data_IF_816100867747
#
_entry.id   IF_816100867747
#
_cell.length_a   1.000
_cell.length_b   1.000
_cell.length_c   1.000
_cell.angle_alpha   90.00
_cell.angle_beta   90.00
_cell.angle_gamma   90.00
#
_symmetry.space_group_name_H-M   'P 1'
#
loop_
_entity.id
_entity.type
_entity.pdbx_description
1 polymer ?
#
# COMPACT_ATOMS: atom_id res chain seq x y z
N UNK A 1 5.44 -9.80 7.80
CA UNK A 1 6.28 -8.27 7.81
C UNK A 1 5.40 -7.09 7.90
N UNK A 2 5.79 -5.86 8.41
CA UNK A 2 5.21 -4.52 8.26
C UNK A 2 5.98 -3.49 7.91
N UNK A 3 6.06 -2.61 6.88
CA UNK A 3 5.86 -1.63 6.18
C UNK A 3 5.24 -0.88 6.67
N UNK A 4 6.17 0.13 6.97
CA UNK A 4 5.95 1.10 7.30
C UNK A 4 5.52 2.71 5.88
N UNK A 5 6.07 3.15 5.34
CA UNK A 5 6.50 3.78 4.34
C UNK A 5 7.91 3.46 3.63
N UNK A 6 7.74 2.85 2.43
CA UNK A 6 8.62 2.00 1.59
C UNK A 6 8.42 2.61 -0.20
N UNK A 7 8.86 3.64 0.00
CA UNK A 7 8.55 4.52 -1.38
C UNK A 7 10.17 4.17 -2.40
N UNK A 8 11.22 4.36 -2.11
CA UNK A 8 12.54 3.97 -2.48
C UNK A 8 13.02 3.02 -2.01
N UNK A 9 13.14 2.03 -3.38
CA UNK A 9 13.43 0.73 -3.23
C UNK A 9 14.79 0.17 -4.36
N UNK A 10 15.67 -0.41 -3.71
CA UNK A 10 16.48 -0.84 -4.78
C UNK A 10 15.61 -2.41 -5.41
N UNK A 11 16.16 -2.37 -7.10
CA UNK A 11 15.87 -3.71 -7.77
C UNK A 11 15.99 -4.88 -6.81
N UNK A 12 16.68 -5.51 -5.84
CA UNK A 12 16.74 -6.64 -5.11
C UNK A 12 16.21 -6.62 -4.10
N UNK A 13 15.42 -5.51 -3.21
CA UNK A 13 14.87 -5.44 -2.31
C UNK A 13 13.50 -5.47 -2.90
N UNK A 14 12.83 -4.85 -3.98
CA UNK A 14 11.82 -4.65 -3.98
C UNK A 14 11.59 -6.33 -4.93
N UNK A 15 12.73 -7.18 -5.72
CA UNK A 15 12.42 -8.39 -5.89
C UNK A 15 12.13 -9.42 -4.36
N UNK A 16 13.25 -8.71 -3.41
CA UNK A 16 13.08 -9.93 -2.00
C UNK A 16 11.74 -9.50 -1.42
N UNK A 17 10.87 -8.18 -1.09
CA UNK A 17 9.52 -8.39 -0.72
C UNK A 17 8.16 -9.15 -1.89
N UNK A 18 8.60 -8.94 -2.88
CA UNK A 18 8.04 -9.84 -3.61
C UNK A 18 7.83 -11.36 -3.65
N UNK A 19 9.02 -12.16 -4.07
CA UNK A 19 9.73 -13.19 -3.56
C UNK A 19 9.13 -13.56 -2.21
N UNK A 20 9.13 -13.02 -1.14
CA UNK A 20 8.46 -13.62 0.48
C UNK A 20 6.95 -13.01 0.20
N UNK A 21 6.27 -12.49 -0.61
CA UNK A 21 4.88 -12.78 -0.81
C UNK A 21 4.50 -14.02 -1.76
N UNK A 22 4.96 -14.66 -2.85
CA UNK A 22 5.23 -15.32 -3.53
C UNK A 22 4.88 -16.67 -2.73
N UNK A 23 6.29 -17.18 -2.19
CA UNK A 23 6.40 -18.12 -1.25
C UNK A 23 5.83 -18.17 -0.01
N UNK A 24 4.63 -17.21 0.58
CA UNK A 24 3.70 -17.45 1.57
C UNK A 24 3.93 -16.39 2.40
N UNK A 25 4.53 -15.54 2.40
CA UNK A 25 4.99 -14.54 3.66
C UNK A 25 3.79 -13.89 3.60
N UNK A 26 3.23 -12.67 4.19
CA UNK A 26 2.48 -11.64 4.55
C UNK A 26 3.02 -10.60 4.95
N UNK A 27 2.24 -9.62 3.87
CA UNK A 27 2.72 -8.23 4.78
C UNK A 27 2.21 -7.22 4.64
N UNK A 28 2.05 -6.59 5.75
CA UNK A 28 1.35 -5.06 6.18
C UNK A 28 1.91 -3.93 6.14
N UNK A 29 1.10 -3.39 4.97
CA UNK A 29 1.37 -2.13 4.42
C UNK A 29 1.26 -0.93 4.86
N UNK A 30 1.75 0.10 6.11
CA UNK A 30 0.77 1.18 6.62
C UNK A 30 0.68 2.30 6.17
N UNK A 31 1.30 2.59 4.57
CA UNK A 31 1.18 4.04 4.11
C UNK A 31 1.18 3.75 2.59
N UNK A 32 0.75 4.65 1.60
CA UNK A 32 0.37 4.83 0.71
C UNK A 32 1.85 5.04 -0.35
N UNK A 33 2.15 5.10 -1.55
CA UNK A 33 3.28 5.68 -2.19
C UNK A 33 4.40 4.94 -2.34
N UNK A 34 3.85 3.20 -1.70
CA UNK A 34 5.02 2.36 -1.82
C UNK A 34 5.71 1.86 -3.14
N UNK A 35 6.62 1.39 -3.06
CA UNK A 35 7.55 0.47 -4.05
C UNK A 35 7.36 1.85 -5.60
N UNK A 36 7.42 3.20 -5.35
CA UNK A 36 7.33 3.90 -6.24
C UNK A 36 8.50 4.28 -7.22
N UNK A 37 9.74 4.79 -6.39
CA UNK A 37 10.85 4.71 -7.16
C UNK A 37 12.27 3.81 -7.15
N UNK A 38 12.95 3.49 -8.07
CA UNK A 38 14.38 2.67 -8.15
C UNK A 38 15.39 3.17 -7.54
N UNK A 39 15.88 2.62 -6.70
CA UNK A 39 17.49 3.34 -5.72
C UNK A 39 18.53 2.42 -5.97
N UNK A 40 19.81 2.52 -5.93
CA UNK A 40 20.63 1.96 -5.62
C UNK A 40 21.65 2.50 -4.59
N UNK A 41 22.33 1.48 -3.85
CA UNK A 41 23.21 1.80 -2.81
C UNK A 41 24.59 1.60 -3.57
N UNK A 42 25.41 2.50 -3.28
CA UNK A 42 26.80 2.23 -2.94
C UNK A 42 27.27 2.30 -1.68
N UNK A 43 27.75 0.93 -0.95
CA UNK A 43 28.72 1.02 -0.01
C UNK A 43 29.84 1.30 0.07
N UNK A 44 30.67 1.68 -0.66
CA UNK A 44 31.90 2.13 -0.55
C UNK A 44 31.79 3.68 -0.62
N UNK A 45 30.96 4.36 -1.21
CA UNK A 45 30.65 5.75 -0.76
C UNK A 45 29.19 5.63 0.25
N UNK A 46 28.53 4.82 0.42
CA UNK A 46 27.48 4.66 1.43
C UNK A 46 26.25 5.98 0.80
N UNK A 47 26.33 5.78 -0.23
CA UNK A 47 25.44 6.89 -1.13
C UNK A 47 24.11 6.37 -1.82
N UNK A 48 22.92 6.66 -1.50
CA UNK A 48 22.10 6.49 -2.30
C UNK A 48 21.72 7.50 -2.99
N UNK A 49 21.51 6.54 -4.61
CA UNK A 49 21.09 7.48 -5.85
C UNK A 49 19.91 6.39 -6.64
N UNK A 50 19.44 7.54 -6.57
CA UNK A 50 17.99 7.34 -7.97
C UNK A 50 18.57 6.48 -8.93
N UNK A 51 17.99 5.63 -9.13
CA UNK A 51 17.79 4.89 -11.05
C UNK A 51 16.77 5.34 -11.63
N UNK A 52 15.70 4.92 -11.58
CA UNK A 52 14.31 5.39 -12.18
C UNK A 52 12.87 5.69 -10.99
N UNK A 53 12.21 6.38 -11.67
CA UNK A 53 11.09 6.77 -10.34
C UNK A 53 10.46 8.62 -10.45
N UNK A 54 9.86 8.71 -10.48
CA UNK A 54 9.51 10.09 -10.00
C UNK A 54 9.60 11.14 -10.94
N UNK A 55 9.39 10.47 -12.57
CA UNK A 55 9.97 11.18 -13.67
C UNK A 55 11.32 11.29 -13.94
N UNK A 56 12.04 10.77 -13.39
CA UNK A 56 13.83 11.31 -14.03
C UNK A 56 14.06 9.59 -14.13
N UNK A 57 15.71 9.27 -14.79
CA UNK A 57 16.73 8.51 -14.28
C UNK A 57 17.76 9.19 -14.44
N UNK A 58 18.27 8.10 -13.71
CA UNK A 58 19.58 8.78 -13.21
C UNK A 58 20.36 7.58 -13.21
N UNK A 59 21.71 7.86 -14.58
CA UNK A 59 22.90 6.64 -14.53
C UNK A 59 23.98 6.52 -13.48
N UNK A 60 24.08 7.81 -12.27
CA UNK A 60 25.07 7.64 -11.91
C UNK A 60 25.94 9.26 -12.23
N UNK A 61 25.83 9.83 -13.13
CA UNK A 61 26.39 11.10 -13.95
C UNK A 61 25.11 12.44 -14.37
N UNK A 62 24.09 12.11 -14.85
CA UNK A 62 23.55 12.79 -15.30
C UNK A 62 22.35 12.06 -15.41
N UNK A 63 21.04 13.25 -15.27
CA UNK A 63 19.45 12.48 -15.10
C UNK A 63 18.83 13.24 -16.43
N UNK A 64 17.49 12.51 -16.76
CA UNK A 64 16.86 12.62 -17.40
C UNK A 64 15.42 12.35 -17.59
N UNK A 65 14.47 12.68 -18.45
CA UNK A 65 12.93 12.62 -18.42
C UNK A 65 12.95 11.06 -18.21
N UNK A 66 12.20 10.48 -17.40
CA UNK A 66 11.80 8.82 -16.93
C UNK A 66 10.32 8.61 -16.88
N UNK A 67 9.84 7.24 -16.36
CA UNK A 67 8.60 7.40 -16.07
C UNK A 67 8.29 7.86 -14.25
N UNK A 68 7.03 8.03 -14.11
CA UNK A 68 7.03 8.28 -12.58
C UNK A 68 6.78 7.51 -11.82
N UNK A 69 6.19 6.17 -11.78
CA UNK A 69 5.93 5.10 -11.14
C UNK A 69 6.99 3.94 -12.19
N UNK A 70 8.00 3.55 -11.13
CA UNK A 70 8.95 2.41 -11.74
C UNK A 70 8.34 1.42 -12.12
N UNK A 71 7.31 0.87 -11.13
CA UNK A 71 6.86 -0.75 -11.53
C UNK A 71 5.43 -0.70 -11.24
N UNK A 72 5.11 0.24 -12.14
CA UNK A 72 3.59 0.67 -12.70
C UNK A 72 2.82 -0.99 -12.44
N UNK A 73 2.93 -1.42 -13.70
CA UNK A 73 2.62 -2.83 -14.22
C UNK A 73 2.81 -4.09 -13.07
N UNK A 74 3.72 -3.61 -12.33
CA UNK A 74 4.37 -5.03 -11.28
C UNK A 74 3.46 -5.27 -9.89
N UNK A 75 3.15 -3.68 -10.29
CA UNK A 75 2.54 -3.37 -8.87
C UNK A 75 0.90 -3.66 -9.03
N UNK A 76 0.68 -3.59 -9.85
CA UNK A 76 -1.07 -3.60 -10.67
C UNK A 76 -1.20 -5.56 -10.48
N UNK A 77 0.19 -6.10 -10.56
CA UNK A 77 -0.35 -7.33 -10.47
C UNK A 77 -0.05 -8.07 -8.92
N UNK A 78 1.14 -7.97 -8.09
CA UNK A 78 1.64 -8.38 -7.16
C UNK A 78 1.24 -7.23 -5.87
N UNK A 79 0.92 -6.19 -6.00
CA UNK A 79 0.89 -5.08 -4.66
C UNK A 79 -1.20 -5.02 -4.86
N UNK A 80 -1.75 -4.95 -5.72
CA UNK A 80 -2.65 -4.33 -6.14
C UNK A 80 -3.48 -3.29 -6.50
N UNK A 81 -2.39 -2.05 -5.75
CA UNK A 81 -2.44 -0.86 -6.50
C UNK A 81 -1.48 -0.18 -6.57
N UNK A 82 -1.54 1.78 -7.01
CA UNK A 82 -0.55 2.04 -7.65
C UNK A 82 -0.51 3.48 -6.52
N UNK A 83 0.01 4.34 -6.87
CA UNK A 83 0.17 5.64 -6.25
C UNK A 83 -0.25 6.89 -7.58
N UNK A 84 -1.24 7.09 -7.63
CA UNK A 84 -2.19 8.17 -8.22
C UNK A 84 -2.56 9.47 -7.98
N UNK A 85 -2.53 9.69 -6.36
CA UNK A 85 -3.05 11.28 -5.76
C UNK A 85 -1.85 11.59 -4.89
N UNK A 86 -1.80 12.67 -4.94
CA UNK A 86 -1.11 13.95 -4.27
C UNK A 86 -2.17 15.20 -3.67
N UNK A 87 -1.37 15.47 -2.71
CA UNK A 87 -1.73 16.97 -1.91
C UNK A 87 -2.58 18.22 -2.92
N UNK A 88 -1.87 18.54 -4.10
CA UNK A 88 -1.84 19.19 -4.95
C UNK A 88 -3.02 19.16 -6.34
N UNK A 89 -3.66 17.80 -6.19
CA UNK A 89 -4.39 17.59 -7.24
C UNK A 89 -6.08 17.72 -6.64
N UNK A 90 -6.18 18.50 -5.32
CA UNK A 90 -7.15 19.19 -5.05
C UNK A 90 -8.30 17.96 -4.94
N UNK A 91 -7.91 16.71 -4.47
CA UNK A 91 -8.94 15.84 -3.51
C UNK A 91 -8.92 16.12 -2.13
N UNK A 92 -10.08 15.55 -1.64
CA UNK A 92 -10.04 15.14 -0.23
C UNK A 92 -10.35 13.48 0.51
N UNK A 93 -9.91 13.02 1.77
CA UNK A 93 -9.90 12.17 2.36
C UNK A 93 -10.27 12.29 3.42
N UNK A 94 -11.14 11.38 3.89
CA UNK A 94 -11.61 11.18 5.40
C UNK A 94 -12.09 10.17 5.65
N UNK A 95 -11.79 9.61 7.08
CA UNK A 95 -11.82 7.71 7.28
C UNK A 95 -12.48 7.11 6.59
N UNK A 96 -12.49 5.77 6.96
CA UNK A 96 -12.62 4.36 6.13
C UNK A 96 -14.60 4.00 6.49
N UNK A 97 -14.96 3.81 5.49
CA UNK A 97 -15.95 2.93 5.64
C UNK A 97 -15.97 1.36 5.38
N UNK A 98 -16.09 0.40 6.22
CA UNK A 98 -16.07 -1.15 6.56
C UNK A 98 -16.75 -1.57 5.59
N UNK A 99 -16.22 -2.22 4.25
CA UNK A 99 -17.10 -2.55 3.08
C UNK A 99 -17.68 -4.19 3.25
N UNK A 100 -16.62 -5.29 3.01
CA UNK A 100 -17.02 -6.19 2.37
C UNK A 100 -17.29 -7.26 4.06
N UNK A 101 -17.54 -9.11 3.16
CA UNK A 101 -17.12 -9.54 4.30
C UNK A 101 -16.21 -10.22 4.44
N UNK A 102 -15.20 -9.77 4.45
CA UNK A 102 -13.51 -9.76 4.72
C UNK A 102 -13.59 -9.66 6.44
N UNK A 103 -12.52 -11.01 6.98
CA UNK A 103 -13.11 -11.16 7.97
C UNK A 103 -12.71 -9.76 9.21
N UNK A 104 -11.33 -9.06 8.72
CA UNK A 104 -11.03 -8.60 9.00
C UNK A 104 -12.19 -6.94 9.15
N UNK A 105 -12.87 -6.84 8.15
CA UNK A 105 -13.79 -5.66 7.70
C UNK A 105 -14.76 -5.59 9.39
N UNK A 106 -15.42 -7.00 8.97
CA UNK A 106 -16.53 -8.06 9.97
C UNK A 106 -15.72 -7.78 11.13
N UNK A 107 -14.58 -7.89 11.77
CA UNK A 107 -13.95 -7.68 13.26
C UNK A 107 -14.18 -6.35 13.49
N UNK A 108 -13.92 -5.25 12.58
CA UNK A 108 -13.47 -3.99 12.79
C UNK A 108 -14.84 -3.44 13.56
N UNK A 109 -16.06 -3.60 12.00
CA UNK A 109 -17.27 -2.94 12.81
C UNK A 109 -17.96 -3.71 13.46
N UNK A 110 -17.79 -5.00 14.33
CA UNK A 110 -18.25 -5.11 15.12
C UNK A 110 -17.50 -4.76 16.51
N UNK A 111 -16.39 -4.24 16.63
CA UNK A 111 -15.90 -4.28 17.60
C UNK A 111 -15.78 -2.41 17.83
N UNK A 112 -15.86 -1.25 16.76
CA UNK A 112 -15.69 -0.14 16.58
C UNK A 112 -17.35 0.35 15.81
N UNK A 113 -17.25 0.74 14.59
CA UNK A 113 -18.63 0.91 14.09
C UNK A 113 -17.96 0.73 12.91
N UNK A 114 -19.12 0.83 11.88
CA UNK A 114 -19.17 1.09 10.20
C UNK A 114 -18.00 1.76 9.63
N UNK A 115 -18.45 3.04 10.30
CA UNK A 115 -16.84 4.27 9.94
C UNK A 115 -15.73 3.87 11.02
N UNK A 116 -14.82 3.77 10.62
CA UNK A 116 -13.64 3.35 11.01
C UNK A 116 -12.40 4.62 10.55
N UNK A 117 -11.57 4.25 11.51
CA UNK A 117 -10.52 5.51 11.42
C UNK A 117 -10.92 7.28 11.75
N UNK A 118 -9.59 7.67 11.80
CA UNK A 118 -9.80 8.76 11.67
C UNK A 118 -9.23 9.71 10.51
N UNK A 119 -9.79 10.77 10.13
CA UNK A 119 -9.28 11.95 9.55
C UNK A 119 -7.66 11.63 9.25
N UNK A 120 -7.09 12.13 8.21
CA UNK A 120 -5.49 12.52 8.06
C UNK A 120 -5.63 13.74 6.69
N UNK A 121 -4.59 14.62 6.65
CA UNK A 121 -4.32 15.36 5.88
C UNK A 121 -3.88 14.63 4.43
N UNK A 122 -4.66 15.32 3.49
CA UNK A 122 -4.45 14.68 1.67
C UNK A 122 -2.73 14.78 1.34
N UNK A 123 -2.44 13.50 0.99
CA UNK A 123 -0.76 14.08 0.51
C UNK A 123 -0.54 13.05 -0.69
N UNK A 124 -0.76 11.86 -0.83
CA UNK A 124 -0.24 10.67 -1.72
C UNK A 124 -0.71 9.51 -1.57
N UNK A 125 -1.80 9.32 -1.93
CA UNK A 125 -2.84 7.97 -2.35
C UNK A 125 -2.51 6.77 -3.34
N UNK A 126 -2.27 5.45 -2.96
CA UNK A 126 -2.95 4.72 -4.04
C UNK A 126 -3.96 3.81 -4.63
N UNK A 127 -4.18 3.90 -5.68
CA UNK A 127 -5.96 3.29 -6.03
C UNK A 127 -5.50 2.36 -6.10
N UNK A 128 -6.88 1.04 -6.19
CA UNK A 128 -6.87 0.05 -6.68
C UNK A 128 -6.67 -0.17 -7.88
N UNK A 129 -5.71 -0.81 -8.52
CA UNK A 129 -5.81 -1.48 -10.13
C UNK A 129 -5.52 -2.67 -10.23
N UNK A 130 -5.79 -3.70 -9.02
CA UNK A 130 -6.38 -4.79 -9.77
C UNK A 130 -7.80 -5.23 -9.02
N UNK A 131 -8.26 -5.69 -9.45
CA UNK A 131 -10.29 -6.47 -9.56
C UNK A 131 -10.27 -7.41 -8.52
N UNK A 132 -9.13 -8.04 -8.17
CA UNK A 132 -9.48 -9.04 -7.61
C UNK A 132 -9.56 -8.59 -6.20
N UNK A 133 -9.03 -7.89 -5.60
CA UNK A 133 -8.29 -7.16 -3.99
C UNK A 133 -9.83 -7.43 -3.52
N UNK A 134 -9.46 -7.94 -1.96
CA UNK A 134 -10.29 -7.82 -1.10
C UNK A 134 -10.33 -7.10 -0.10
N UNK A 135 -11.38 -6.14 -0.96
CA UNK A 135 -11.78 -4.47 0.00
C UNK A 135 -11.94 -5.02 1.84
N UNK A 136 -11.08 -4.43 2.74
CA UNK A 136 -11.49 -4.66 3.89
C UNK A 136 -12.37 -3.31 4.60
N UNK A 137 -11.71 -2.14 3.97
CA UNK A 137 -12.64 -0.78 4.36
C UNK A 137 -12.57 0.60 2.83
N UNK A 138 -13.47 0.88 2.55
CA UNK A 138 -13.11 2.56 1.37
C UNK A 138 -12.61 3.34 2.45
N UNK A 139 -11.58 4.46 1.97
CA UNK A 139 -11.70 5.92 2.28
C UNK A 139 -12.75 6.71 1.51
N UNK A 140 -12.74 7.38 2.24
CA UNK A 140 -14.10 8.41 1.55
C UNK A 140 -12.89 9.55 1.03
N UNK A 141 -12.43 8.86 -0.38
CA UNK A 141 -12.39 9.99 -1.63
C UNK A 141 -13.29 10.85 -2.12
N UNK A 142 -12.72 12.25 -2.00
CA UNK A 142 -14.05 12.67 -2.92
C UNK A 142 -12.74 13.75 -3.86
N UNK A 143 -13.06 13.06 -5.05
CA UNK A 143 -12.20 13.80 -6.67
C UNK A 143 -12.85 13.59 -7.78
N UNK A 144 -13.54 15.17 -8.02
CA UNK A 144 -14.34 15.02 -9.41
C UNK A 144 -13.57 15.00 -10.53
N UNK A 145 -12.68 14.54 -10.73
CA UNK A 145 -12.07 14.43 -11.87
C UNK A 145 -11.44 12.85 -12.56
N UNK A 146 -11.86 12.01 -10.84
CA UNK A 146 -11.56 10.77 -11.27
C UNK A 146 -12.47 10.17 -10.35
N UNK A 147 -14.14 10.17 -10.41
CA UNK A 147 -14.86 9.35 -9.75
C UNK A 147 -14.91 8.37 -9.35
N UNK A 148 -14.38 7.64 -10.34
CA UNK A 148 -14.15 5.94 -10.57
C UNK A 148 -12.71 5.44 -9.82
N UNK A 149 -11.77 6.78 -9.23
CA UNK A 149 -10.84 5.95 -8.67
C UNK A 149 -11.05 5.66 -7.29
N UNK A 150 -10.90 4.66 -6.44
CA UNK A 150 -11.04 4.05 -5.30
C UNK A 150 -9.69 3.69 -4.58
N UNK A 151 -9.59 4.37 -3.61
CA UNK A 151 -8.43 4.68 -2.25
C UNK A 151 -9.49 3.33 -1.16
N UNK A 152 -9.01 2.60 -0.79
CA UNK A 152 -9.07 1.58 0.35
C UNK A 152 -8.18 1.17 1.18
N UNK A 153 -8.64 0.56 2.29
CA UNK A 153 -7.90 -0.82 2.85
C UNK A 153 -8.49 -1.94 2.23
N UNK A 154 -7.24 -3.11 1.78
CA UNK A 154 -7.41 -4.32 1.43
C UNK A 154 -6.57 -5.15 1.07
N UNK A 155 -6.92 -6.70 1.14
CA UNK A 155 -5.76 -7.74 0.92
C UNK A 155 -6.02 -7.69 -0.10
N UNK A 156 -4.48 -7.85 -0.81
CA UNK A 156 -4.24 -8.42 -2.33
C UNK A 156 -3.57 -10.00 -1.89
N UNK A 157 -4.10 -11.43 -3.00
CA UNK A 157 -3.56 -12.18 -2.91
C UNK A 157 -2.18 -12.22 -3.70
N UNK A 158 -0.83 -12.83 -3.65
CA UNK A 158 -0.58 -13.26 -4.64
C UNK A 158 0.38 -14.49 -4.38
N UNK A 159 0.17 -15.29 -5.80
CA UNK A 159 0.77 -16.50 -4.96
C UNK A 159 0.83 -16.90 -4.01
N UNK A 160 1.43 -18.06 -3.08
CA UNK A 160 0.98 -18.64 -2.33
C UNK A 160 0.68 -17.46 -0.96
N UNK A 161 1.01 -16.16 -1.20
CA UNK A 161 0.88 -15.31 0.56
C UNK A 161 0.13 -13.72 0.04
N UNK A 162 0.08 -13.29 0.42
CA UNK A 162 -0.80 -11.80 0.80
C UNK A 162 0.13 -10.68 1.24
N UNK A 163 -0.95 -9.52 1.23
CA UNK A 163 -0.58 -7.83 1.42
C UNK A 163 -1.55 -7.74 2.12
N UNK A 164 -1.80 -6.50 2.84
CA UNK A 164 -2.69 -5.76 3.29
C UNK A 164 -1.91 -4.67 2.99
N UNK A 165 -3.06 -3.52 2.65
CA UNK A 165 -2.01 -2.15 2.49
C UNK A 165 -3.62 -1.21 2.82
N UNK A 166 -3.09 -0.78 4.17
CA UNK A 166 -3.88 0.91 5.00
C UNK A 166 -3.22 1.99 4.46
N UNK A 167 -3.76 3.13 3.95
CA UNK A 167 -3.25 4.12 3.44
C UNK A 167 -3.34 5.07 4.01
N UNK A 168 -1.67 5.40 4.26
CA UNK A 168 -1.44 6.03 5.23
C UNK A 168 -2.05 6.10 7.33
N UNK A 169 -1.73 4.72 7.05
CA UNK A 169 -2.43 4.36 8.74
C UNK A 169 -1.23 4.52 9.91
N UNK A 170 0.03 5.53 9.10
CA UNK A 170 1.26 5.81 9.91
C UNK A 170 0.94 6.98 10.92
N UNK A 171 -0.03 7.94 9.62
CA UNK A 171 -0.16 9.28 10.09
C UNK A 171 -1.08 9.48 11.53
N UNK A 172 -2.57 8.36 11.47
CA UNK A 172 -2.97 8.51 12.60
C UNK A 172 -2.97 7.02 13.74
N UNK A 173 -1.97 6.23 13.28
CA UNK A 173 -1.83 5.02 14.28
C UNK A 173 -1.18 5.43 15.68
N UNK A 174 -0.87 6.42 15.83
CA UNK A 174 -0.20 7.10 17.35
C UNK A 174 -1.43 7.16 18.08
N UNK A 175 -3.27 8.18 17.63
CA UNK A 175 -3.86 8.32 18.08
C UNK A 175 -5.38 7.71 18.16
N UNK A 176 -5.08 6.82 16.99
CA UNK A 176 -6.46 5.81 16.34
C UNK A 176 -6.35 4.33 17.08
N UNK A 177 -7.38 4.07 18.16
CA UNK A 177 -7.33 2.97 18.52
C UNK A 177 -7.85 1.93 17.74
N UNK A 178 -8.80 2.21 16.49
CA UNK A 178 -9.70 1.24 15.52
C UNK A 178 -8.06 0.79 14.94
N UNK A 179 -7.42 1.74 14.35
CA UNK A 179 -6.07 1.59 13.62
C UNK A 179 -5.02 0.84 14.27
N UNK A 180 -5.03 0.78 15.43
CA UNK A 180 -3.25 0.14 16.38
C UNK A 180 -4.15 -1.32 16.35
N UNK A 181 -6.03 -1.13 16.73
CA UNK A 181 -6.53 -2.84 17.09
C UNK A 181 -6.71 -3.52 15.33
N UNK A 182 -6.71 -2.55 13.91
CA UNK A 182 -6.61 -3.26 13.12
C UNK A 182 -5.25 -3.55 12.69
N UNK A 183 -3.56 -3.26 13.01
CA UNK A 183 -2.39 -3.87 12.78
C UNK A 183 -2.34 -4.84 13.88
N UNK A 184 -2.86 -4.91 15.01
CA UNK A 184 -2.79 -6.26 15.77
C UNK A 184 -3.47 -7.49 15.14
N UNK A 185 -5.09 -7.17 14.79
CA UNK A 185 -5.78 -7.99 14.18
C UNK A 185 -4.94 -8.63 12.82
N UNK A 186 -4.79 -7.69 12.12
CA UNK A 186 -4.00 -8.21 10.76
C UNK A 186 -3.27 -9.05 10.78
N UNK A 187 -1.89 -9.43 12.24
CA UNK A 187 -0.83 -9.82 12.18
C UNK A 187 -1.82 -11.43 12.89
N UNK A 188 -2.62 -11.35 13.79
CA UNK A 188 -3.49 -12.35 14.17
C UNK A 188 -3.97 -13.14 12.82
N UNK A 189 -4.84 -12.48 11.80
CA UNK A 189 -5.28 -13.21 10.96
C UNK A 189 -3.73 -13.65 9.92
N UNK A 190 -3.49 -13.16 9.58
CA UNK A 190 -2.07 -13.89 8.81
C UNK A 190 -1.34 -15.23 9.53
N UNK A 191 -1.26 -15.28 11.21
CA UNK A 191 -1.11 -16.10 11.26
C UNK A 191 -2.08 -17.41 11.67
N UNK A 192 -3.56 -17.55 11.67
CA UNK A 192 -4.45 -17.86 11.82
C UNK A 192 -5.63 -18.60 10.62
N UNK A 193 -5.73 -17.61 9.38
CA UNK A 193 -6.36 -17.74 8.69
C UNK A 193 -5.77 -18.24 7.57
N UNK A 194 -5.27 -19.56 7.13
CA UNK A 194 -4.40 -20.34 6.15
C UNK A 194 -5.36 -20.16 4.78
N UNK A 195 -5.09 -19.03 3.51
CA UNK A 195 -5.83 -18.63 2.58
C UNK A 195 -5.89 -20.34 2.38
N UNK A 196 -6.34 -20.77 1.73
CA UNK A 196 -7.04 -22.17 1.05
C UNK A 196 -6.42 -22.13 -0.31
N UNK A 197 -5.50 -22.26 -0.66
CA UNK A 197 -4.88 -22.19 -2.44
C UNK A 197 -5.32 -23.64 -2.93
N UNK A 198 -6.57 -23.33 -3.75
CA UNK A 198 -6.85 -24.14 -4.84
C UNK A 198 -5.93 -24.11 -5.52
N UNK A 199 -5.31 -25.48 -5.95
CA UNK A 199 -3.85 -25.81 -6.97
C UNK A 199 -4.26 -25.56 -8.71
#
# INVERSE_FOLDING_TARGET
MILGFTEYVTLKGYLAYKHFVASGGHILVLSACNFLAEVSYNPLTKRVSLVEGHGWVFNGTAAWRGVYARWYTDNTDWVGSNYALYSARGYTISGAVANTTHPLSVFLRTRFSTLLFNDYAPHEENIITNSSDLVIAYWRLSYSKHPDWVVAIYEHRYQRGSLILGVFGTDILSQDKALQYFVLASIYYFTNYPHSYTI
#
